data_IF_766815887317
#
_entry.id   IF_766815887317
#
_cell.length_a   1.000
_cell.length_b   1.000
_cell.length_c   1.000
_cell.angle_alpha   90.00
_cell.angle_beta   90.00
_cell.angle_gamma   90.00
#
_symmetry.space_group_name_H-M   'P 1'
#
loop_
_entity.id
_entity.type
_entity.pdbx_description
1 polymer ?
#
# COMPACT_ATOMS: atom_id res chain seq x y z
N UNK A 1 -26.90 -0.48 -11.42
CA UNK A 1 -26.37 0.43 -9.98
C UNK A 1 -25.54 -1.06 -9.53
N UNK A 2 -24.22 -0.86 -9.46
CA UNK A 2 -22.79 -1.60 -8.89
C UNK A 2 -23.86 -2.06 -7.82
N UNK A 3 -24.04 -3.75 -7.34
CA UNK A 3 -24.42 -4.30 -6.54
C UNK A 3 -23.29 -3.65 -4.98
N UNK A 4 -23.81 -3.46 -3.79
CA UNK A 4 -22.92 -3.43 -2.93
C UNK A 4 -22.27 -4.60 -2.21
N UNK A 5 -21.09 -5.17 -3.24
CA UNK A 5 -20.46 -6.33 -2.50
C UNK A 5 -19.93 -6.20 -0.49
N UNK A 6 -19.21 -4.90 -0.64
CA UNK A 6 -19.02 -5.43 0.85
C UNK A 6 -20.20 -4.82 2.10
N UNK A 7 -20.45 -5.61 3.15
CA UNK A 7 -20.70 -5.99 4.21
C UNK A 7 -20.14 -5.56 5.45
N UNK A 8 -19.70 -4.40 5.93
CA UNK A 8 -19.11 -3.91 7.42
C UNK A 8 -20.28 -4.24 8.25
N UNK A 9 -19.53 -5.02 8.77
CA UNK A 9 -20.17 -5.17 10.64
C UNK A 9 -19.57 -6.21 11.51
N UNK A 10 -20.26 -7.11 12.09
CA UNK A 10 -19.43 -8.25 13.35
C UNK A 10 -18.14 -9.05 12.65
N UNK A 11 -17.05 -9.53 12.72
CA UNK A 11 -16.39 -10.32 11.98
C UNK A 11 -16.70 -11.53 12.39
N UNK A 12 -17.72 -11.85 13.56
CA UNK A 12 -17.87 -13.42 13.93
C UNK A 12 -19.28 -13.96 12.99
N UNK A 13 -20.01 -12.68 12.30
CA UNK A 13 -21.09 -13.05 11.39
C UNK A 13 -20.52 -13.54 9.70
N UNK A 14 -20.89 -14.97 9.42
CA UNK A 14 -20.58 -15.39 7.98
C UNK A 14 -20.60 -14.51 6.84
N UNK A 15 -21.78 -13.39 6.86
CA UNK A 15 -21.60 -12.56 5.97
C UNK A 15 -20.79 -11.29 6.03
N UNK A 16 -19.89 -11.11 6.90
CA UNK A 16 -19.26 -10.03 7.09
C UNK A 16 -17.93 -10.08 6.25
N UNK A 17 -17.74 -9.48 5.30
CA UNK A 17 -16.71 -9.13 4.67
C UNK A 17 -15.67 -8.57 4.51
N UNK A 18 -16.13 -6.96 5.97
CA UNK A 18 -15.16 -5.68 6.39
C UNK A 18 -15.34 -5.59 7.48
N UNK A 19 -14.23 -5.70 8.28
CA UNK A 19 -14.64 -5.76 9.73
C UNK A 19 -14.71 -4.07 10.11
N UNK A 20 -14.55 -4.01 11.90
CA UNK A 20 -13.98 -2.66 12.26
C UNK A 20 -12.54 -2.42 12.45
N UNK A 21 -11.93 -0.82 12.24
CA UNK A 21 -10.25 -1.43 12.32
C UNK A 21 -9.97 -1.35 14.17
N UNK A 22 -8.90 -1.19 14.03
CA UNK A 22 -8.36 -1.62 15.87
C UNK A 22 -9.11 -0.80 17.09
N UNK A 23 -9.39 -0.16 16.85
CA UNK A 23 -9.64 1.35 17.85
C UNK A 23 -10.71 2.06 17.41
N UNK A 24 -11.63 2.76 18.20
CA UNK A 24 -12.34 4.09 17.90
C UNK A 24 -11.29 5.26 17.41
N UNK A 25 -10.02 5.31 18.06
CA UNK A 25 -8.81 6.47 17.76
C UNK A 25 -7.99 6.08 16.22
N UNK A 26 -8.44 4.89 15.82
CA UNK A 26 -7.99 4.68 14.69
C UNK A 26 -8.87 4.97 13.43
N UNK A 27 -10.17 4.57 14.07
CA UNK A 27 -11.31 5.40 13.07
C UNK A 27 -11.31 6.50 13.42
N UNK A 28 -11.67 7.63 13.77
CA UNK A 28 -11.33 8.85 13.91
C UNK A 28 -10.36 9.51 13.46
N UNK A 29 -8.64 9.10 13.18
CA UNK A 29 -7.48 9.62 12.59
C UNK A 29 -8.29 9.63 11.14
N UNK A 30 -8.60 8.23 10.46
CA UNK A 30 -9.14 7.91 9.48
C UNK A 30 -10.12 8.78 8.79
N UNK A 31 -11.31 9.04 9.76
CA UNK A 31 -12.32 9.71 9.16
C UNK A 31 -11.68 11.18 9.26
N UNK A 32 -11.07 11.69 9.65
CA UNK A 32 -9.88 12.98 9.43
C UNK A 32 -8.97 13.06 8.85
N UNK A 33 -8.85 11.98 8.01
CA UNK A 33 -7.62 12.26 7.25
C UNK A 33 -8.75 12.33 5.98
N UNK A 34 -9.48 11.46 5.75
CA UNK A 34 -11.02 11.66 4.55
C UNK A 34 -11.44 13.46 4.28
N UNK A 35 -12.21 13.53 5.51
CA UNK A 35 -12.81 14.67 5.81
C UNK A 35 -11.31 15.75 5.50
N UNK A 36 -10.30 15.90 5.83
CA UNK A 36 -9.24 17.27 5.58
C UNK A 36 -9.21 17.21 3.73
N UNK A 37 -9.02 15.89 2.77
CA UNK A 37 -8.93 15.70 1.97
C UNK A 37 -10.34 16.56 0.91
N UNK A 38 -11.34 16.17 1.77
CA UNK A 38 -12.26 16.26 0.93
C UNK A 38 -12.58 18.12 1.18
N UNK A 39 -12.39 18.61 2.56
CA UNK A 39 -12.25 20.06 2.93
C UNK A 39 -10.93 20.63 1.50
N UNK A 40 -9.98 20.08 1.22
CA UNK A 40 -8.91 20.13 0.08
C UNK A 40 -9.55 20.08 -1.21
N UNK A 41 -10.68 19.75 -1.36
CA UNK A 41 -10.96 19.82 -2.74
C UNK A 41 -11.33 18.40 -3.24
N UNK A 42 -10.77 17.31 -2.28
CA UNK A 42 -11.00 15.74 -2.95
C UNK A 42 -12.44 15.17 -3.12
N UNK A 43 -12.62 14.06 -3.94
CA UNK A 43 -14.35 14.12 -4.01
C UNK A 43 -14.20 12.37 -3.68
N UNK A 44 -14.63 12.37 -2.67
CA UNK A 44 -15.14 10.54 -2.23
C UNK A 44 -16.55 10.31 -2.58
N UNK A 45 -16.34 8.66 -3.34
CA UNK A 45 -17.15 8.35 -4.58
C UNK A 45 -18.24 7.41 -4.10
N UNK A 46 -17.88 7.23 -2.41
CA UNK A 46 -18.63 5.69 -2.08
C UNK A 46 -19.53 6.64 -0.85
N UNK A 47 -20.68 6.42 -0.96
CA UNK A 47 -22.21 7.18 -0.62
C UNK A 47 -21.59 6.78 1.10
N UNK A 48 -21.93 7.49 1.62
CA UNK A 48 -21.12 7.11 3.52
C UNK A 48 -22.75 5.98 3.73
N UNK A 49 -24.31 6.54 3.62
CA UNK A 49 -25.11 5.97 4.25
C UNK A 49 -25.29 4.39 3.79
N UNK A 50 -24.44 3.75 2.58
CA UNK A 50 -24.26 2.42 2.27
C UNK A 50 -23.90 1.56 3.74
N UNK A 51 -23.10 2.69 4.55
CA UNK A 51 -22.42 1.71 5.79
C UNK A 51 -22.63 2.26 6.87
N UNK A 52 -24.25 2.34 6.98
CA UNK A 52 -24.69 3.11 8.24
C UNK A 52 -24.18 2.38 9.81
N UNK A 53 -23.63 1.40 9.95
CA UNK A 53 -22.63 1.44 11.07
C UNK A 53 -21.51 1.82 11.47
N UNK A 54 -20.74 2.88 10.29
CA UNK A 54 -19.53 3.53 10.32
C UNK A 54 -20.01 4.88 11.14
N UNK A 55 -20.54 4.97 11.79
CA UNK A 55 -20.78 6.20 12.40
C UNK A 55 -20.00 6.45 13.67
N UNK A 56 -19.57 7.87 13.87
CA UNK A 56 -18.72 8.69 15.10
C UNK A 56 -18.90 7.73 16.60
N UNK A 57 -17.82 7.74 17.26
CA UNK A 57 -17.56 7.17 18.34
C UNK A 57 -17.14 5.65 18.07
N UNK A 58 -17.64 4.81 16.99
CA UNK A 58 -17.13 3.19 16.48
C UNK A 58 -16.00 3.23 16.06
N UNK A 59 -15.78 2.00 16.24
CA UNK A 59 -14.25 1.28 14.93
C UNK A 59 -14.46 1.19 13.85
N UNK A 60 -15.89 1.36 13.36
CA UNK A 60 -16.12 0.65 12.33
C UNK A 60 -16.10 2.10 11.23
N UNK A 61 -15.00 1.70 9.78
CA UNK A 61 -15.06 3.01 9.25
C UNK A 61 -15.54 2.11 7.78
N UNK A 62 -16.23 3.51 6.91
CA UNK A 62 -16.58 3.31 5.44
C UNK A 62 -15.64 3.45 4.53
N UNK A 63 -15.50 2.38 3.58
CA UNK A 63 -14.47 2.16 2.86
C UNK A 63 -14.60 3.48 2.00
N UNK A 64 -13.99 4.24 1.42
CA UNK A 64 -13.32 5.47 0.46
C UNK A 64 -12.87 5.44 -0.45
N UNK A 65 -13.15 5.88 -1.54
CA UNK A 65 -12.79 6.34 -2.44
C UNK A 65 -12.25 7.91 -3.36
N UNK A 66 -11.04 8.04 -2.88
CA UNK A 66 -11.15 9.23 -2.89
C UNK A 66 -10.70 9.64 -4.79
N UNK A 67 -10.93 10.98 -5.33
CA UNK A 67 -10.38 11.32 -6.74
C UNK A 67 -9.80 12.81 -6.64
N UNK A 68 -9.78 13.26 -8.01
CA UNK A 68 -8.96 14.64 -7.30
C UNK A 68 -8.13 15.41 -6.49
N UNK A 69 -7.44 14.05 -5.74
CA UNK A 69 -6.56 13.96 -4.60
C UNK A 69 -5.15 14.84 -5.24
N UNK A 70 -4.03 15.11 -4.21
CA UNK A 70 -3.08 15.43 -4.82
C UNK A 70 -1.90 15.38 -4.23
N UNK A 71 -0.43 15.29 -4.19
CA UNK A 71 0.35 15.90 -2.71
C UNK A 71 0.39 16.62 -1.74
N UNK A 72 -0.17 17.37 -1.91
CA UNK A 72 -1.18 18.43 -0.79
C UNK A 72 -1.88 17.63 0.10
N UNK A 73 -2.53 16.58 0.21
CA UNK A 73 -3.04 15.71 1.33
C UNK A 73 -2.60 15.65 1.62
N UNK A 74 -3.28 14.79 3.03
CA UNK A 74 -2.74 14.14 3.95
C UNK A 74 -2.85 12.68 3.39
N UNK A 75 -3.83 12.38 2.86
CA UNK A 75 -4.06 10.92 2.40
C UNK A 75 -3.65 10.52 1.54
N UNK A 76 -2.35 10.83 0.65
CA UNK A 76 -1.99 10.84 -0.12
C UNK A 76 -0.20 10.68 0.25
N UNK A 77 0.06 11.72 1.03
CA UNK A 77 1.37 11.26 1.88
C UNK A 77 1.54 10.32 3.26
N UNK A 78 0.65 10.23 4.08
CA UNK A 78 0.54 10.10 5.45
C UNK A 78 -0.03 8.38 5.52
N UNK A 79 0.13 7.79 6.19
CA UNK A 79 -0.43 6.11 6.03
C UNK A 79 -1.77 6.24 6.56
N UNK A 80 -2.57 6.32 5.45
CA UNK A 80 -4.19 6.36 6.39
C UNK A 80 -4.48 4.78 7.46
N UNK A 81 -3.88 3.52 6.94
CA UNK A 81 -3.81 2.43 7.96
C UNK A 81 -5.85 2.02 8.24
N UNK A 82 -6.54 2.18 7.12
CA UNK A 82 -7.65 1.86 6.88
C UNK A 82 -8.44 1.99 5.38
N UNK A 83 -9.30 1.35 5.24
CA UNK A 83 -10.32 1.08 3.92
C UNK A 83 -10.23 2.72 3.03
N UNK A 84 -9.14 3.29 2.68
CA UNK A 84 -9.26 4.40 1.69
C UNK A 84 -8.17 4.24 1.12
N UNK A 85 -8.68 4.88 -0.26
CA UNK A 85 -7.60 4.66 -1.66
C UNK A 85 -7.91 6.00 -2.44
N UNK A 86 -6.75 7.03 -2.42
CA UNK A 86 -6.82 8.17 -3.45
C UNK A 86 -5.72 7.40 -4.58
N UNK A 87 -6.75 8.45 -5.65
CA UNK A 87 -6.89 8.29 -7.28
C UNK A 87 -6.25 9.21 -7.48
N UNK A 88 -5.04 9.86 -8.04
CA UNK A 88 -4.29 10.84 -8.79
C UNK A 88 -3.90 10.51 -10.29
N UNK A 89 -4.84 11.31 -11.09
CA UNK A 89 -4.28 11.48 -12.54
C UNK A 89 -3.03 11.70 -12.86
N UNK A 90 -2.05 10.81 -13.94
CA UNK A 90 -1.14 11.79 -14.64
C UNK A 90 -0.69 11.49 -15.87
N UNK A 91 -0.31 12.21 -16.44
CA UNK A 91 -0.01 12.61 -17.93
C UNK A 91 1.10 11.39 -18.79
N UNK A 92 1.85 10.49 -18.12
CA UNK A 92 2.74 10.20 -18.43
C UNK A 92 3.24 8.91 -17.27
N UNK A 93 4.47 8.18 -17.48
CA UNK A 93 4.80 7.12 -16.47
C UNK A 93 5.74 7.52 -16.03
N UNK A 94 6.53 8.70 -16.83
CA UNK A 94 7.54 9.53 -15.62
C UNK A 94 6.80 10.56 -15.06
N UNK A 95 5.91 10.97 -14.94
CA UNK A 95 5.06 11.96 -13.57
C UNK A 95 4.65 10.49 -13.01
N UNK A 96 4.48 9.66 -13.01
CA UNK A 96 3.72 8.64 -12.19
C UNK A 96 4.94 8.16 -11.28
N UNK A 97 6.31 8.17 -12.23
CA UNK A 97 7.20 7.30 -11.19
C UNK A 97 7.52 8.59 -10.53
N UNK A 98 7.54 10.15 -11.21
CA UNK A 98 8.63 11.09 -10.23
C UNK A 98 7.35 11.24 -8.74
N UNK A 99 6.14 11.23 -8.89
CA UNK A 99 5.35 11.24 -7.50
C UNK A 99 5.13 9.61 -6.46
N UNK A 100 5.27 8.72 -7.22
CA UNK A 100 5.69 7.07 -6.63
C UNK A 100 6.91 7.39 -5.84
N UNK A 101 7.69 8.06 -6.44
CA UNK A 101 8.85 8.49 -5.59
C UNK A 101 9.11 9.66 -4.60
N UNK A 102 8.07 10.58 -4.81
CA UNK A 102 7.85 11.20 -3.78
C UNK A 102 6.96 11.09 -2.22
N UNK A 103 7.35 10.16 -2.31
CA UNK A 103 6.99 9.98 -1.13
C UNK A 103 8.04 9.85 0.30
N UNK A 104 7.90 10.17 1.73
CA UNK A 104 8.77 9.39 2.63
C UNK A 104 8.69 8.16 2.55
N UNK A 105 8.11 7.12 1.93
CA UNK A 105 7.65 5.79 1.94
C UNK A 105 8.21 5.32 1.03
N UNK A 106 8.94 3.98 1.06
CA UNK A 106 8.72 3.19 0.16
C UNK A 106 8.97 1.59 0.67
N UNK A 107 7.89 1.22 1.03
CA UNK A 107 7.95 -0.46 1.10
C UNK A 107 7.42 -1.22 -0.14
N UNK A 108 6.25 -0.98 -0.70
CA UNK A 108 6.22 -1.69 -1.91
C UNK A 108 5.18 -0.98 -3.05
N UNK A 109 5.80 -1.63 -4.70
CA UNK A 109 4.70 -0.79 -5.45
C UNK A 109 4.20 -1.50 -6.70
N UNK A 110 3.01 -1.66 -7.18
CA UNK A 110 2.51 -2.41 -8.02
C UNK A 110 2.11 -1.50 -9.51
N UNK A 111 2.67 -2.27 -10.51
CA UNK A 111 2.58 -1.55 -11.64
C UNK A 111 1.93 -2.29 -12.23
N UNK A 112 0.41 -2.12 -13.52
CA UNK A 112 -0.40 -2.76 -14.16
C UNK A 112 -0.48 -2.32 -15.24
N UNK A 113 -0.13 -3.12 -16.17
CA UNK A 113 0.10 -3.21 -17.78
C UNK A 113 -0.53 -4.67 -18.45
N UNK A 114 -0.80 -4.65 -19.42
CA UNK A 114 -1.22 -5.78 -20.18
C UNK A 114 -0.34 -6.54 -21.11
N UNK A 115 1.19 -6.58 -20.27
CA UNK A 115 2.30 -7.07 -20.93
C UNK A 115 2.23 -8.00 -21.97
N UNK A 116 1.21 -8.97 -22.01
CA UNK A 116 0.91 -9.75 -22.42
C UNK A 116 1.16 -9.26 -24.38
N UNK A 117 -0.23 -8.54 -24.30
CA UNK A 117 -1.14 -8.21 -25.34
C UNK A 117 0.49 -6.45 -26.03
N UNK A 118 0.91 -6.43 -25.18
CA UNK A 118 1.50 -4.77 -25.61
C UNK A 118 3.53 -5.24 -24.75
N UNK A 119 4.28 -6.21 -25.39
CA UNK A 119 5.39 -6.33 -24.50
C UNK A 119 6.45 -4.53 -24.30
N UNK A 120 6.07 -3.50 -25.26
CA UNK A 120 6.23 -2.54 -24.71
C UNK A 120 6.31 -2.14 -23.52
N UNK A 121 5.06 -2.45 -22.90
CA UNK A 121 4.79 -2.04 -21.71
C UNK A 121 5.47 -3.14 -20.48
N UNK A 122 5.65 -4.37 -20.73
CA UNK A 122 6.45 -4.87 -20.17
C UNK A 122 7.82 -4.20 -20.26
N UNK A 123 8.53 -4.02 -21.38
CA UNK A 123 9.60 -2.91 -20.92
C UNK A 123 9.70 -1.53 -20.18
N UNK A 124 8.35 -0.81 -20.40
CA UNK A 124 7.95 0.15 -19.36
C UNK A 124 8.07 -0.01 -17.94
N UNK A 125 7.53 -1.35 -17.75
CA UNK A 125 7.71 -1.84 -16.00
C UNK A 125 9.08 -2.08 -15.82
N UNK A 126 10.07 -2.80 -16.87
CA UNK A 126 11.04 -3.11 -15.72
C UNK A 126 12.24 -2.09 -15.89
N UNK A 127 12.12 -0.84 -16.54
CA UNK A 127 12.34 0.48 -16.67
C UNK A 127 12.24 0.81 -14.54
N UNK A 128 10.61 0.81 -14.98
CA UNK A 128 10.23 1.76 -13.73
C UNK A 128 10.56 0.56 -12.43
N UNK A 129 10.60 -0.55 -12.38
CA UNK A 129 10.78 -1.67 -11.42
C UNK A 129 12.06 -0.88 -10.84
N UNK A 130 13.43 -0.55 -12.18
CA UNK A 130 14.86 -0.34 -11.63
C UNK A 130 14.69 1.41 -10.81
N UNK A 131 14.05 2.18 -11.08
CA UNK A 131 13.80 3.73 -10.91
C UNK A 131 12.99 3.90 -9.46
N UNK A 132 11.84 3.01 -9.24
CA UNK A 132 11.26 3.03 -8.58
C UNK A 132 12.14 2.81 -6.93
N UNK A 133 11.61 3.76 -5.60
CA UNK A 133 12.26 3.68 -4.57
C UNK A 133 11.80 2.90 -3.26
N UNK A 134 11.00 1.99 -4.22
CA UNK A 134 10.57 0.63 -3.07
C UNK A 134 11.22 -0.53 -3.03
N UNK A 135 10.71 -1.44 -1.65
CA UNK A 135 11.94 -2.42 -1.18
C UNK A 135 11.36 -3.70 -2.62
N UNK A 136 9.71 -3.68 -2.77
CA UNK A 136 9.18 -4.36 -3.33
C UNK A 136 8.37 -4.27 -4.58
N UNK A 137 9.08 -4.44 -5.68
CA UNK A 137 7.81 -4.19 -6.95
C UNK A 137 7.08 -5.45 -7.79
N UNK A 138 5.81 -5.01 -7.87
CA UNK A 138 4.72 -5.87 -8.57
C UNK A 138 4.37 -5.63 -10.10
N UNK A 139 4.54 -6.47 -10.87
CA UNK A 139 3.52 -6.42 -12.18
C UNK A 139 2.38 -7.02 -11.92
N UNK A 140 1.27 -6.42 -12.31
CA UNK A 140 -0.16 -7.08 -12.63
C UNK A 140 -0.61 -7.88 -11.11
N UNK A 141 0.12 -7.39 -9.74
CA UNK A 141 -0.37 -8.51 -8.64
C UNK A 141 -0.09 -7.13 -7.32
N UNK A 142 -0.50 -7.04 -6.32
CA UNK A 142 -0.50 -6.40 -5.30
C UNK A 142 -0.43 -7.69 -4.19
N UNK A 143 -0.05 -6.91 -2.96
CA UNK A 143 0.22 -7.76 -1.58
C UNK A 143 -0.37 -9.21 -1.53
N UNK A 144 0.75 -9.93 -2.21
CA UNK A 144 1.29 -11.09 -2.37
C UNK A 144 2.86 -11.48 -1.78
N UNK A 145 3.04 -12.66 -0.76
CA UNK A 145 4.53 -12.94 0.09
C UNK A 145 4.78 -14.25 -0.76
N UNK A 146 5.72 -14.37 -1.21
CA UNK A 146 6.76 -15.28 -1.52
C UNK A 146 7.80 -15.60 -0.78
N UNK A 147 7.97 -16.17 0.23
CA UNK A 147 8.48 -16.65 1.62
C UNK A 147 9.67 -16.88 0.88
N UNK A 148 10.48 -16.97 -0.40
CA UNK A 148 11.60 -17.12 -0.62
C UNK A 148 12.03 -16.07 -1.28
N UNK A 149 11.15 -15.08 -1.67
CA UNK A 149 11.63 -13.72 -2.09
C UNK A 149 11.98 -12.45 -0.81
N UNK A 150 12.53 -11.79 -0.71
CA UNK A 150 13.26 -10.81 0.08
C UNK A 150 12.25 -10.01 0.25
N UNK A 151 11.20 -9.28 1.09
CA UNK A 151 10.88 -8.78 1.62
C UNK A 151 11.63 -7.51 2.47
N UNK A 152 11.50 -5.78 2.13
CA UNK A 152 11.92 -4.99 2.36
C UNK A 152 11.56 -3.72 2.14
N UNK A 153 11.56 -2.77 3.12
CA UNK A 153 11.42 -1.18 2.40
C UNK A 153 12.47 -0.32 2.71
N UNK A 154 12.27 0.57 1.73
CA UNK A 154 13.76 1.53 1.95
C UNK A 154 12.97 3.02 2.40
N UNK A 155 13.71 3.95 2.40
CA UNK A 155 13.42 5.08 3.12
C UNK A 155 12.50 5.25 4.62
N UNK A 156 11.87 5.31 4.61
CA UNK A 156 11.09 5.48 6.18
C UNK A 156 10.10 4.17 6.45
N UNK A 157 10.10 3.25 5.54
CA UNK A 157 9.60 2.10 5.34
C UNK A 157 10.37 0.98 6.03
N UNK A 158 11.91 1.35 6.56
CA UNK A 158 12.57 0.00 7.09
C UNK A 158 14.03 -0.14 6.49
N UNK A 159 14.57 -0.62 7.64
CA UNK A 159 15.67 -1.02 6.96
C UNK A 159 15.87 -2.63 7.24
N UNK A 160 16.98 -3.29 6.29
CA UNK A 160 16.80 -4.40 6.52
C UNK A 160 16.25 -5.36 5.73
N UNK A 161 16.28 -6.51 5.89
CA UNK A 161 15.52 -7.69 4.77
C UNK A 161 14.81 -8.41 5.92
N UNK A 162 13.53 -9.21 5.64
CA UNK A 162 13.15 -9.87 6.13
C UNK A 162 12.53 -11.17 5.07
N UNK A 163 11.54 -12.53 5.12
CA UNK A 163 12.28 -13.16 4.39
C UNK A 163 13.15 -13.55 3.51
N UNK A 164 12.85 -14.86 2.66
CA UNK A 164 14.22 -15.02 1.92
C UNK A 164 15.17 -15.84 2.98
N UNK A 165 16.60 -16.29 2.01
CA UNK A 165 17.47 -16.72 3.04
C UNK A 165 17.89 -15.59 3.70
N UNK A 166 18.09 -14.34 3.35
CA UNK A 166 18.39 -13.22 3.31
C UNK A 166 17.62 -12.38 4.76
N UNK A 167 16.61 -13.06 5.05
CA UNK A 167 16.20 -12.62 6.52
C UNK A 167 16.76 -13.29 7.59
N UNK A 168 17.59 -14.10 7.16
CA UNK A 168 18.37 -14.53 8.01
C UNK A 168 20.06 -14.28 8.65
N UNK A 169 20.27 -13.64 7.90
CA UNK A 169 21.56 -12.82 7.94
C UNK A 169 21.66 -12.23 9.24
N UNK A 170 20.35 -11.83 9.39
CA UNK A 170 20.25 -10.57 10.49
C UNK A 170 19.86 -11.07 12.35
N UNK A 171 19.73 -12.40 11.86
CA UNK A 171 19.54 -13.72 12.64
C UNK A 171 20.56 -14.69 13.54
N UNK A 172 21.40 -14.56 12.60
CA UNK A 172 22.77 -15.09 12.68
C UNK A 172 24.07 -14.80 12.64
N UNK A 173 25.53 -15.04 13.43
CA UNK A 173 26.60 -14.88 13.28
C UNK A 173 27.69 -16.16 12.42
N UNK A 174 28.08 -14.93 11.35
CA UNK A 174 29.41 -15.72 11.04
C UNK A 174 30.21 -16.03 11.67
N UNK A 175 30.99 -16.99 11.69
CA UNK A 175 32.28 -17.13 11.82
C UNK A 175 33.37 -17.45 10.93
N UNK A 176 34.42 -17.06 10.70
CA UNK A 176 35.59 -17.25 10.08
C UNK A 176 36.64 -18.00 10.73
N UNK A 177 36.92 -18.99 9.94
CA UNK A 177 37.93 -20.09 10.33
C UNK A 177 39.18 -20.09 9.58
N UNK A 178 40.57 -19.64 9.86
CA UNK A 178 41.44 -20.27 8.78
C UNK A 178 42.29 -20.89 9.28
N UNK A 179 42.78 -21.81 8.31
CA UNK A 179 44.13 -23.07 9.05
C UNK A 179 44.93 -23.27 7.89
N UNK A 180 45.85 -23.22 8.77
CA UNK A 180 47.59 -23.39 7.83
C UNK A 180 47.77 -24.98 8.69
N UNK A 181 47.89 -25.44 8.06
CA UNK A 181 47.88 -27.27 8.14
C UNK A 181 49.71 -27.58 8.09
N UNK A 182 50.48 -26.87 6.99
CA UNK A 182 51.76 -27.11 6.81
C UNK A 182 52.01 -25.89 6.10
N UNK A 183 53.47 -25.56 6.16
CA UNK A 183 54.25 -23.82 5.73
C UNK A 183 54.13 -23.69 4.72
#
# INVERSE_FOLDING_TARGET
MAEQKYKLGDPTEPETNLGPVVSVASAERIRKQVSSAIEAGAKALIPEDLFAVAKAGTAYVAPQVLVDVNHTMDVMMEETFGPVVGIQKVNSDDEALALMNDSPYGLTASVWTDADAHPESQEAFLRLADELQAGTVFLNRCDFLDPALAWTGVKNSGRGISLSKFGYDQLTRAKSVHMKIKI
#
